data_IF_862319288381
#
_entry.id   IF_862319288381
#
_cell.length_a   1.000
_cell.length_b   1.000
_cell.length_c   1.000
_cell.angle_alpha   90.00
_cell.angle_beta   90.00
_cell.angle_gamma   90.00
#
_symmetry.space_group_name_H-M   'P 1'
#
loop_
_entity.id
_entity.type
_entity.pdbx_description
1 polymer ?
#
# COMPACT_ATOMS: atom_id res chain seq x y z
N UNK A 1 -9.04 -9.51 1.81
CA UNK A 1 -8.33 -9.74 0.64
C UNK A 1 -6.45 -10.65 0.66
N UNK A 2 -7.05 -11.27 -0.21
CA UNK A 2 -6.22 -12.41 -0.11
C UNK A 2 -4.66 -11.91 -1.40
N UNK A 3 -3.63 -11.88 -1.50
CA UNK A 3 -2.88 -11.29 -2.22
C UNK A 3 -2.44 -12.41 -3.45
N UNK A 4 -1.68 -11.96 -4.39
CA UNK A 4 -1.85 -12.96 -5.84
C UNK A 4 -0.24 -13.55 -5.20
N UNK A 5 -0.30 -15.10 -5.59
CA UNK A 5 1.22 -15.69 -5.28
C UNK A 5 2.08 -15.05 -5.68
N UNK A 6 1.88 -14.31 -7.06
CA UNK A 6 3.04 -13.31 -7.70
C UNK A 6 3.68 -12.40 -6.89
N UNK A 7 2.86 -11.86 -6.08
CA UNK A 7 3.51 -10.25 -5.30
C UNK A 7 4.43 -10.81 -3.80
N UNK A 8 5.71 -10.19 -4.16
CA UNK A 8 6.32 -10.47 -2.99
C UNK A 8 6.73 -9.68 -2.32
N UNK A 9 6.48 -8.29 -2.56
CA UNK A 9 6.57 -6.89 -1.55
C UNK A 9 5.70 -6.13 -1.92
N UNK A 10 4.59 -5.69 -0.59
CA UNK A 10 3.73 -4.54 -0.60
C UNK A 10 5.11 -3.35 0.13
N UNK A 11 5.51 -2.28 -0.69
CA UNK A 11 6.12 -0.74 -0.30
C UNK A 11 4.71 0.27 -0.18
N UNK A 12 4.85 0.86 0.94
CA UNK A 12 3.99 2.02 1.09
C UNK A 12 4.69 3.35 1.64
N UNK A 13 4.80 4.16 0.65
CA UNK A 13 5.68 5.39 1.11
C UNK A 13 4.43 6.62 1.24
N UNK A 14 4.47 7.20 2.39
CA UNK A 14 3.72 7.92 2.93
C UNK A 14 4.25 9.59 3.80
N UNK A 15 4.15 10.43 3.39
CA UNK A 15 4.22 11.95 4.59
C UNK A 15 3.57 11.47 5.84
N UNK A 16 4.13 11.71 7.01
CA UNK A 16 3.30 11.69 8.55
C UNK A 16 2.36 12.80 8.69
N UNK A 17 2.62 14.25 8.28
CA UNK A 17 1.60 15.09 8.49
C UNK A 17 1.02 15.88 7.22
N UNK A 18 1.41 15.55 5.97
CA UNK A 18 1.09 16.00 4.87
C UNK A 18 -0.39 15.78 4.64
N UNK A 19 -1.92 16.70 3.97
CA UNK A 19 -2.84 16.09 3.81
C UNK A 19 -2.70 15.08 2.85
N UNK A 20 -1.70 15.46 1.35
CA UNK A 20 -1.98 14.31 0.25
C UNK A 20 -1.34 12.83 1.07
N UNK A 21 -1.47 12.96 2.36
CA UNK A 21 -1.35 11.17 2.82
C UNK A 21 -1.85 10.83 3.64
N UNK A 22 -3.21 11.65 3.82
CA UNK A 22 -4.20 11.71 5.45
C UNK A 22 -5.15 10.10 4.70
N UNK A 23 -6.03 10.13 3.52
CA UNK A 23 -6.45 8.82 3.29
C UNK A 23 -5.38 7.51 2.97
N UNK A 24 -4.13 7.35 3.13
CA UNK A 24 -3.60 5.88 3.00
C UNK A 24 -3.05 5.97 4.71
N UNK A 25 -3.28 6.83 5.40
CA UNK A 25 -2.78 6.60 6.90
C UNK A 25 -4.02 6.56 7.56
N UNK A 26 -5.63 6.65 7.25
CA UNK A 26 -6.78 5.96 7.62
C UNK A 26 -7.23 4.55 6.90
N UNK A 27 -6.42 4.30 5.63
CA UNK A 27 -7.06 3.25 5.50
C UNK A 27 -5.81 2.14 6.12
N UNK A 28 -4.43 2.16 5.93
CA UNK A 28 -3.55 1.56 6.91
C UNK A 28 -4.08 1.48 8.11
N UNK A 29 -4.56 2.89 9.24
CA UNK A 29 -5.30 2.49 10.66
C UNK A 29 -5.76 1.69 11.04
N UNK A 30 -6.94 1.59 9.56
CA UNK A 30 -8.16 0.21 9.95
C UNK A 30 -7.56 -0.67 9.69
N UNK A 31 -6.98 -0.94 8.15
CA UNK A 31 -7.18 -2.30 7.39
C UNK A 31 -5.58 -3.02 7.36
N UNK A 32 -4.97 -2.54 8.00
CA UNK A 32 -3.36 -3.13 8.66
C UNK A 32 -3.20 -4.14 9.20
N UNK A 33 -4.05 -4.33 10.40
CA UNK A 33 -3.90 -5.67 11.12
C UNK A 33 -4.82 -6.66 10.31
N UNK A 34 -5.82 -6.61 9.62
CA UNK A 34 -6.21 -7.60 9.08
C UNK A 34 -5.82 -7.96 7.49
N UNK A 35 -5.28 -7.18 6.91
CA UNK A 35 -4.25 -6.97 5.67
C UNK A 35 -2.83 -8.09 6.13
N UNK A 36 -2.28 -8.21 7.49
CA UNK A 36 -1.46 -9.02 7.83
C UNK A 36 -1.58 -9.97 8.28
N UNK A 37 -2.74 -10.34 8.77
CA UNK A 37 -3.56 -11.55 8.70
C UNK A 37 -4.10 -12.28 7.85
N UNK A 38 -4.34 -11.88 6.73
CA UNK A 38 -4.58 -12.87 6.07
C UNK A 38 -3.42 -12.93 5.07
N UNK A 39 -2.54 -12.42 4.91
CA UNK A 39 -1.08 -12.18 4.45
C UNK A 39 0.29 -12.21 4.88
N UNK A 40 0.62 -13.31 5.85
CA UNK A 40 1.14 -13.36 7.09
C UNK A 40 2.69 -13.99 6.52
N UNK A 41 2.62 -13.79 5.14
CA UNK A 41 3.93 -14.48 4.49
C UNK A 41 4.44 -13.25 3.57
N UNK A 42 3.66 -11.77 3.24
CA UNK A 42 3.77 -11.03 2.83
C UNK A 42 4.56 -9.62 3.40
N UNK A 43 6.03 -9.60 2.80
CA UNK A 43 6.70 -8.39 3.65
C UNK A 43 5.50 -7.18 3.23
N UNK A 44 5.04 -6.11 4.14
CA UNK A 44 4.38 -4.91 3.99
C UNK A 44 5.12 -4.05 4.41
N UNK A 45 5.96 -3.08 4.11
CA UNK A 45 6.86 -2.41 4.13
C UNK A 45 6.26 -0.73 3.89
N UNK A 46 5.84 -0.18 5.70
CA UNK A 46 5.43 1.03 5.75
C UNK A 46 6.15 2.29 5.44
N UNK A 47 6.94 3.15 4.52
CA UNK A 47 7.99 4.02 4.81
C UNK A 47 7.12 5.03 5.14
N UNK A 48 7.96 5.68 6.38
CA UNK A 48 7.48 7.17 6.65
C UNK A 48 8.32 8.09 6.10
N UNK A 49 7.93 9.10 5.47
CA UNK A 49 8.68 10.29 5.21
C UNK A 49 8.32 11.73 5.24
N UNK A 50 9.00 12.70 5.74
CA UNK A 50 8.42 14.14 6.01
C UNK A 50 8.78 14.64 4.27
N UNK A 51 7.84 15.12 4.03
CA UNK A 51 7.39 15.44 2.34
C UNK A 51 7.59 14.81 1.12
N UNK A 52 7.28 13.22 1.58
CA UNK A 52 7.02 11.95 0.87
C UNK A 52 5.93 12.26 -0.14
N UNK A 53 6.13 11.97 -1.38
CA UNK A 53 4.73 11.95 -1.83
C UNK A 53 4.27 10.42 -1.78
N UNK A 54 2.70 10.32 -1.42
CA UNK A 54 2.15 9.14 -1.15
C UNK A 54 2.31 8.12 -2.23
N UNK A 55 2.78 7.23 -2.24
CA UNK A 55 2.75 6.02 -3.15
C UNK A 55 2.96 4.51 -2.38
N UNK A 56 2.09 3.93 -3.53
CA UNK A 56 2.29 2.18 -3.64
C UNK A 56 2.78 1.48 -4.25
N UNK A 57 3.73 0.98 -4.26
CA UNK A 57 4.91 0.13 -4.59
C UNK A 57 4.47 -1.67 -4.69
N UNK A 58 4.26 -2.03 -5.75
CA UNK A 58 3.85 -3.40 -5.51
C UNK A 58 4.46 -4.05 -6.70
N UNK A 59 5.76 -5.17 -5.47
CA UNK A 59 6.66 -6.10 -6.51
C UNK A 59 6.44 -7.69 -6.25
N UNK A 60 6.59 -7.54 -7.95
CA UNK A 60 5.98 -9.31 -8.33
C UNK A 60 7.29 -9.82 -8.61
N UNK A 61 6.95 -11.33 -8.56
CA UNK A 61 7.67 -11.90 -9.25
C UNK A 61 8.53 -11.90 -10.42
N UNK A 62 9.76 -12.38 -10.83
CA UNK A 62 10.42 -12.00 -11.57
C UNK A 62 10.88 -10.34 -11.76
N UNK A 63 11.15 -9.45 -10.71
CA UNK A 63 11.15 -7.96 -10.10
C UNK A 63 10.52 -7.47 -11.07
N UNK A 64 9.20 -7.89 -11.76
CA UNK A 64 8.21 -6.92 -11.82
C UNK A 64 7.54 -6.02 -10.94
N UNK A 65 7.66 -4.43 -11.07
CA UNK A 65 7.78 -3.32 -10.03
C UNK A 65 6.42 -2.36 -10.94
N UNK A 66 5.13 -2.27 -10.02
CA UNK A 66 3.82 -1.48 -10.38
C UNK A 66 4.12 0.02 -9.03
N UNK A 67 4.21 1.05 -9.74
CA UNK A 67 4.17 2.20 -8.65
C UNK A 67 2.52 2.61 -9.21
N UNK A 68 1.70 2.96 -8.15
CA UNK A 68 0.72 3.87 -7.57
C UNK A 68 0.82 4.93 -6.90
N UNK A 69 0.75 6.08 -7.92
CA UNK A 69 0.48 7.50 -6.98
C UNK A 69 -1.15 6.98 -6.20
N UNK A 70 -0.29 7.51 -5.18
CA UNK A 70 -2.13 7.22 -3.96
C UNK A 70 -2.40 8.88 -2.97
N UNK A 71 -1.27 10.01 -3.76
CA UNK A 71 -1.78 11.19 -3.24
C UNK A 71 -2.93 12.12 -3.34
N UNK A 72 -3.60 12.21 -1.85
CA UNK A 72 -4.80 12.96 -1.79
C UNK A 72 -6.20 12.24 -2.20
N UNK A 73 -5.68 10.73 -2.55
CA UNK A 73 -7.14 9.75 -2.85
C UNK A 73 -7.52 9.44 -1.19
N UNK A 74 -8.96 9.51 -1.32
CA UNK A 74 -10.11 9.10 -0.30
C UNK A 74 -9.40 7.43 0.15
N UNK A 75 -9.54 7.23 1.38
CA UNK A 75 -9.46 5.98 2.11
C UNK A 75 -9.82 4.76 1.23
N UNK A 76 -11.43 5.29 0.83
CA UNK A 76 -11.76 3.82 -0.26
C UNK A 76 -10.78 3.90 -1.36
N UNK A 77 -10.68 4.76 -2.41
CA UNK A 77 -9.74 4.67 -3.09
C UNK A 77 -8.35 4.09 -3.11
N UNK A 78 -7.91 4.45 -2.00
CA UNK A 78 -6.33 3.70 -1.52
C UNK A 78 -6.75 2.31 -1.18
N UNK A 79 -7.61 1.46 -0.61
CA UNK A 79 -7.84 0.13 -0.68
C UNK A 79 -8.56 -0.21 -1.86
N UNK A 80 -9.17 0.32 -3.19
CA UNK A 80 -8.84 0.00 -4.61
C UNK A 80 -7.95 0.17 -5.05
N UNK A 81 -7.36 0.45 -5.40
CA UNK A 81 -5.63 0.98 -5.75
C UNK A 81 -4.84 -0.23 -5.05
N UNK A 82 -4.54 -0.47 -3.73
CA UNK A 82 -4.11 -1.80 -2.97
C UNK A 82 -4.43 -3.15 -3.60
N UNK A 83 -5.69 -3.11 -3.27
CA UNK A 83 -6.74 -4.63 -3.90
C UNK A 83 -6.16 -4.69 -5.19
N UNK A 84 -6.27 -3.65 -6.04
CA UNK A 84 -5.98 -4.22 -7.61
C UNK A 84 -4.54 -4.56 -7.95
N UNK A 85 -3.59 -3.82 -6.93
CA UNK A 85 -2.25 -4.21 -7.06
C UNK A 85 -2.19 -5.51 -5.98
N UNK A 86 -2.26 -5.85 -5.33
CA UNK A 86 -2.48 -7.22 -4.61
C UNK A 86 -3.28 -8.58 -5.62
N UNK A 87 -3.96 -8.39 -6.10
CA UNK A 87 -4.72 -8.93 -7.51
C UNK A 87 -3.89 -9.19 -8.82
N UNK A 88 -2.88 -8.13 -9.05
CA UNK A 88 -2.48 -8.35 -9.98
C UNK A 88 -1.31 -9.14 -10.39
#
# INVERSE_FOLDING_TARGET
>A
MAASKALMELRVVMCQNSTGSAGVREFFAKNYAALKAANAKLPILLREGQGATAKVTAVYEFGVEKSFDVEGLPAAEVGSKISAAMKA
#
